data_IF_440586105797
#
_entry.id   IF_440586105797
#
_cell.length_a   1.000
_cell.length_b   1.000
_cell.length_c   1.000
_cell.angle_alpha   90.00
_cell.angle_beta   90.00
_cell.angle_gamma   90.00
#
_symmetry.space_group_name_H-M   'P 1'
#
loop_
_entity.id
_entity.type
_entity.pdbx_description
1 polymer ?
#
# COMPACT_ATOMS: atom_id res chain seq x y z
N UNK A 1 1.42 2.79 -28.58
CA UNK A 1 0.05 2.86 -27.78
C UNK A 1 -0.60 2.39 -27.10
N UNK A 2 -1.67 1.37 -28.23
CA UNK A 2 -2.55 1.18 -27.46
C UNK A 2 -2.77 -0.26 -26.22
N UNK A 3 -1.42 -0.98 -26.78
CA UNK A 3 -1.23 -2.21 -25.85
C UNK A 3 -0.77 -1.61 -24.52
N UNK A 4 -0.13 -0.60 -24.28
CA UNK A 4 0.11 0.07 -23.21
C UNK A 4 -0.88 0.48 -22.45
N UNK A 5 -2.15 0.99 -22.60
CA UNK A 5 -3.77 1.60 -22.26
C UNK A 5 -4.00 0.57 -21.99
N UNK A 6 -4.07 -0.65 -22.82
CA UNK A 6 -4.92 -1.94 -22.52
C UNK A 6 -3.87 -2.88 -21.14
N UNK A 7 -2.74 -2.91 -21.33
CA UNK A 7 -1.99 -3.52 -20.46
C UNK A 7 -2.46 -2.67 -19.03
N UNK A 8 -2.07 -1.29 -18.94
CA UNK A 8 -3.00 -0.47 -17.42
C UNK A 8 -4.44 -0.61 -17.51
N UNK A 9 -5.04 -0.82 -18.14
CA UNK A 9 -6.71 -1.23 -17.86
C UNK A 9 -6.68 -2.41 -17.17
N UNK A 10 -5.66 -3.52 -17.65
CA UNK A 10 -5.66 -4.56 -17.16
C UNK A 10 -5.50 -4.70 -15.64
N UNK A 11 -4.19 -4.26 -15.82
CA UNK A 11 -3.77 -4.35 -14.12
C UNK A 11 -4.62 -3.39 -12.98
N UNK A 12 -5.49 -2.36 -13.51
CA UNK A 12 -6.51 -1.73 -12.75
C UNK A 12 -7.61 -2.43 -12.62
N UNK A 13 -8.09 -2.90 -13.01
CA UNK A 13 -9.05 -4.51 -13.29
C UNK A 13 -8.81 -5.70 -12.21
N UNK A 14 -7.42 -6.14 -12.57
CA UNK A 14 -6.35 -6.71 -11.39
C UNK A 14 -6.59 -6.25 -10.47
N UNK A 15 -6.63 -4.96 -10.09
CA UNK A 15 -6.21 -4.37 -8.85
C UNK A 15 -7.82 -4.02 -8.43
N UNK A 16 -8.76 -3.81 -8.70
CA UNK A 16 -9.91 -4.15 -8.08
C UNK A 16 -10.59 -5.44 -7.80
N UNK A 17 -10.32 -6.24 -8.87
CA UNK A 17 -10.65 -7.61 -8.43
C UNK A 17 -9.82 -7.71 -6.75
N UNK A 18 -8.91 -7.54 -7.27
CA UNK A 18 -8.17 -7.62 -5.53
C UNK A 18 -8.58 -6.93 -4.76
N UNK A 19 -8.92 -5.91 -4.69
CA UNK A 19 -9.29 -4.75 -3.49
C UNK A 19 -10.86 -5.51 -3.20
N UNK A 20 -11.62 -6.22 -3.97
CA UNK A 20 -13.09 -6.88 -3.65
C UNK A 20 -12.67 -8.03 -3.54
N UNK A 21 -11.95 -8.89 -3.90
CA UNK A 21 -12.03 -10.02 -3.05
C UNK A 21 -10.55 -10.09 -2.05
N UNK A 22 -9.99 -8.96 -1.73
CA UNK A 22 -9.37 -9.52 -0.46
C UNK A 22 -9.84 -9.28 0.87
N UNK A 23 -9.30 -9.96 1.87
CA UNK A 23 -10.12 -9.90 3.03
C UNK A 23 -9.67 -8.62 3.88
N UNK A 24 -10.26 -7.74 4.84
CA UNK A 24 -10.02 -6.80 4.99
C UNK A 24 -9.93 -6.61 6.70
N UNK A 25 -8.81 -6.43 6.97
CA UNK A 25 -8.32 -6.44 8.28
C UNK A 25 -8.45 -4.88 8.78
N UNK A 26 -8.35 -4.68 9.98
CA UNK A 26 -8.25 -3.57 11.00
C UNK A 26 -7.38 -3.50 11.94
N UNK A 27 -6.08 -3.17 12.24
CA UNK A 27 -5.21 -3.70 12.92
C UNK A 27 -4.38 -2.43 13.82
N UNK A 28 -4.10 -2.25 15.35
CA UNK A 28 -3.61 -1.07 15.96
C UNK A 28 -1.71 -1.42 16.15
N UNK A 29 -0.93 -0.51 15.53
CA UNK A 29 0.33 -1.44 16.07
C UNK A 29 0.60 -1.25 17.75
N UNK A 30 -0.02 0.60 17.47
CA UNK A 30 0.36 0.98 18.91
C UNK A 30 -0.63 2.11 19.39
N UNK A 31 -1.09 2.96 20.12
CA UNK A 31 -1.13 4.07 20.55
C UNK A 31 -1.18 5.47 19.21
N UNK A 32 -0.46 5.24 18.43
CA UNK A 32 -0.05 6.20 17.44
C UNK A 32 -0.47 6.12 16.51
N UNK A 33 -0.76 4.77 15.75
CA UNK A 33 -1.50 4.26 14.45
C UNK A 33 -1.80 2.92 14.47
N UNK A 34 -2.78 2.92 13.42
CA UNK A 34 -3.31 1.65 13.39
C UNK A 34 -3.11 1.63 11.44
N UNK A 35 -3.43 0.42 11.10
CA UNK A 35 -3.85 -0.12 9.61
C UNK A 35 -4.52 -0.93 8.97
N UNK A 36 -5.27 -0.74 8.16
CA UNK A 36 -6.28 -1.03 7.10
C UNK A 36 -5.16 -2.05 6.62
N UNK A 37 -4.90 -3.91 6.33
CA UNK A 37 -4.50 -4.26 5.77
C UNK A 37 -5.22 -4.96 4.62
N UNK A 38 -5.66 -5.26 2.76
CA UNK A 38 -6.03 -5.79 2.35
C UNK A 38 -5.29 -6.54 1.90
N UNK A 39 -5.56 -8.16 2.03
CA UNK A 39 -4.62 -9.28 1.50
C UNK A 39 -5.41 -10.44 0.68
N UNK A 40 -4.74 -11.01 0.19
CA UNK A 40 -5.39 -11.84 -0.95
C UNK A 40 -4.28 -13.12 -0.86
N UNK A 41 -4.43 -14.37 -0.12
CA UNK A 41 -3.58 -15.27 -0.96
C UNK A 41 -4.20 -16.07 -1.79
N UNK A 42 -2.81 -16.73 -2.52
CA UNK A 42 -3.39 -17.78 -3.61
C UNK A 42 -2.79 -18.57 -3.54
N UNK A 43 -3.72 -19.53 -4.03
CA UNK A 43 -2.92 -21.20 -3.98
C UNK A 43 -2.31 -21.95 -5.45
N UNK A 44 -2.14 -20.74 -6.32
CA UNK A 44 -1.43 -20.85 -7.40
C UNK A 44 -0.88 -20.16 -7.96
N UNK A 45 0.12 -20.58 -8.53
CA UNK A 45 1.02 -19.57 -9.18
C UNK A 45 2.46 -19.31 -8.17
N UNK A 46 3.55 -18.28 -8.98
CA UNK A 46 4.64 -18.05 -8.62
C UNK A 46 4.47 -17.18 -6.71
N UNK A 47 3.18 -16.20 -6.89
CA UNK A 47 2.81 -15.09 -6.00
C UNK A 47 2.03 -15.90 -4.89
N UNK A 48 2.68 -16.18 -3.86
CA UNK A 48 1.38 -16.57 -2.11
C UNK A 48 0.79 -15.75 -1.73
N UNK A 49 1.26 -14.28 -1.53
CA UNK A 49 0.26 -13.70 -0.98
C UNK A 49 0.52 -12.05 -1.71
N UNK A 50 -0.59 -11.42 -2.06
CA UNK A 50 -0.38 -10.16 -2.47
C UNK A 50 -1.17 -8.96 -1.37
N UNK A 51 -0.93 -8.06 -0.01
CA UNK A 51 -1.28 -7.37 0.64
C UNK A 51 -1.35 -5.73 0.25
N UNK A 52 -2.25 -5.24 0.71
CA UNK A 52 -1.90 -3.66 1.25
C UNK A 52 -2.61 -3.58 2.12
N UNK A 53 -1.69 -2.17 2.43
CA UNK A 53 -1.64 -1.92 3.71
C UNK A 53 -1.75 -0.30 3.44
N UNK A 54 -2.80 0.39 3.88
CA UNK A 54 -3.18 1.81 4.56
C UNK A 54 -2.30 2.00 6.19
N UNK A 55 -1.54 2.20 6.30
CA UNK A 55 -1.18 2.94 8.00
C UNK A 55 -1.83 4.73 8.44
N UNK A 56 -2.53 4.75 9.22
CA UNK A 56 -3.01 5.99 9.76
C UNK A 56 -2.91 6.22 11.34
N UNK A 57 -2.79 7.65 11.40
CA UNK A 57 -2.64 8.03 12.83
C UNK A 57 -4.08 7.62 13.02
N UNK A 58 -3.79 7.60 14.66
CA UNK A 58 -4.98 7.21 15.51
C UNK A 58 -5.71 8.74 16.23
N UNK A 59 -6.49 8.66 16.35
CA UNK A 59 -7.78 9.92 16.88
C UNK A 59 -6.93 10.43 18.27
N UNK A 60 -6.72 9.51 18.81
CA UNK A 60 -5.70 10.05 20.20
C UNK A 60 -4.34 11.05 19.83
N UNK A 61 -3.67 10.30 18.99
CA UNK A 61 -2.44 10.59 18.06
C UNK A 61 -2.74 12.31 17.50
N UNK A 62 -3.46 12.07 17.07
CA UNK A 62 -3.69 13.79 16.31
C UNK A 62 -4.14 15.08 17.02
N UNK A 63 -4.51 14.31 17.96
CA UNK A 63 -5.01 15.27 19.37
C UNK A 63 -3.87 15.81 19.85
N UNK A 64 -2.43 14.79 20.25
CA UNK A 64 -1.47 15.01 20.52
C UNK A 64 -1.17 16.09 19.57
N UNK A 65 -0.46 15.58 18.53
CA UNK A 65 -0.02 16.10 16.98
C UNK A 65 -0.70 17.54 17.14
N UNK A 66 -1.72 17.95 17.44
CA UNK A 66 -2.42 19.50 17.56
C UNK A 66 -1.51 20.37 18.67
N UNK A 67 -1.16 19.94 19.36
CA UNK A 67 -0.31 20.94 20.83
C UNK A 67 1.28 20.33 20.60
N UNK A 68 1.79 19.65 19.37
CA UNK A 68 3.23 19.69 18.96
C UNK A 68 3.30 21.20 18.16
N UNK A 69 4.80 21.05 18.34
CA UNK A 69 5.30 22.25 16.84
C UNK A 69 4.91 22.34 15.88
N UNK A 70 4.32 23.10 15.10
CA UNK A 70 3.61 23.33 13.42
C UNK A 70 5.03 22.50 12.73
N UNK A 71 6.29 23.00 12.52
CA UNK A 71 7.44 21.99 11.44
C UNK A 71 6.92 20.35 11.85
N UNK A 72 6.75 19.96 12.96
CA UNK A 72 6.54 18.66 13.34
C UNK A 72 5.32 17.71 12.81
N UNK A 73 4.08 18.78 13.24
CA UNK A 73 2.68 18.77 12.76
C UNK A 73 2.53 18.50 11.51
N UNK A 74 3.18 19.30 10.85
CA UNK A 74 3.18 19.31 9.06
C UNK A 74 4.06 17.92 8.62
N UNK A 75 5.01 18.01 9.00
CA UNK A 75 5.80 16.39 8.92
C UNK A 75 4.83 15.13 8.75
N UNK A 76 3.74 14.87 9.82
CA UNK A 76 3.58 13.83 10.19
C UNK A 76 2.15 13.90 9.31
N UNK A 77 1.31 15.13 9.21
CA UNK A 77 0.47 15.16 8.09
C UNK A 77 1.04 14.81 6.51
N UNK A 78 1.91 15.68 6.35
CA UNK A 78 1.97 15.03 4.89
C UNK A 78 2.52 13.53 4.73
N UNK A 79 3.53 12.94 5.60
CA UNK A 79 3.54 11.22 5.68
C UNK A 79 3.10 10.41 5.73
N UNK A 80 1.41 10.99 6.25
CA UNK A 80 0.37 10.08 6.87
C UNK A 80 -0.35 10.39 5.84
N UNK A 81 -1.60 9.22 5.30
CA UNK A 81 -1.68 8.01 5.85
C UNK A 81 -0.47 7.34 4.72
N UNK A 82 0.76 6.29 5.23
CA UNK A 82 1.41 5.40 4.64
C UNK A 82 0.92 4.46 3.39
N UNK A 83 0.86 4.15 2.35
CA UNK A 83 0.64 2.97 1.69
C UNK A 83 1.86 2.12 1.69
N UNK A 84 1.69 0.99 1.90
CA UNK A 84 2.78 -0.26 1.50
C UNK A 84 1.91 -1.32 0.52
N UNK A 85 2.41 -1.62 -0.21
CA UNK A 85 2.15 -2.76 -1.32
C UNK A 85 3.46 -4.34 -1.23
N UNK A 86 2.85 -5.18 -0.67
CA UNK A 86 3.80 -5.82 -0.62
C UNK A 86 3.41 -7.04 -1.21
N UNK A 87 4.54 -8.22 -1.81
CA UNK A 87 4.38 -9.80 -2.46
C UNK A 87 5.24 -10.61 -1.25
N UNK A 88 4.14 -12.08 -1.49
CA UNK A 88 4.97 -12.59 -0.65
C UNK A 88 5.53 -14.09 -1.95
N UNK A 89 6.46 -14.58 -2.16
CA UNK A 89 6.75 -15.29 -3.33
C UNK A 89 6.94 -16.78 -2.78
N UNK A 90 6.59 -17.94 -3.32
CA UNK A 90 6.79 -19.33 -2.92
C UNK A 90 7.73 -19.59 -3.19
N UNK A 91 8.50 -18.73 -3.74
CA UNK A 91 10.10 -19.81 -4.20
C UNK A 91 10.99 -18.28 -4.12
N UNK A 92 12.23 -18.15 -3.42
CA UNK A 92 13.01 -17.52 -3.57
C UNK A 92 13.60 -17.12 -5.21
N UNK A 93 12.90 -16.19 -5.69
CA UNK A 93 13.43 -15.87 -7.21
C UNK A 93 14.37 -14.47 -6.98
N UNK A 94 15.02 -14.81 -7.87
CA UNK A 94 16.15 -13.37 -8.33
C UNK A 94 14.91 -12.37 -8.74
N UNK A 95 14.15 -11.44 -8.50
CA UNK A 95 13.96 -10.82 -8.81
C UNK A 95 15.14 -9.43 -9.49
N UNK A 96 15.77 -9.56 -10.62
CA UNK A 96 16.32 -8.56 -11.20
C UNK A 96 15.65 -7.25 -11.39
N UNK A 97 15.10 -6.24 -10.85
CA UNK A 97 14.69 -5.50 -10.97
C UNK A 97 15.29 -4.19 -11.93
N UNK A 98 15.19 -4.71 -12.93
CA UNK A 98 16.23 -3.68 -14.28
C UNK A 98 15.87 -2.89 -14.15
N UNK A 99 14.63 -2.18 -14.20
CA UNK A 99 13.76 -0.47 -14.31
C UNK A 99 12.62 -0.37 -13.62
N UNK A 100 12.38 0.34 -12.55
CA UNK A 100 11.40 0.63 -12.15
C UNK A 100 10.70 1.61 -12.47
N UNK A 101 9.76 1.79 -13.40
CA UNK A 101 9.05 2.74 -13.74
C UNK A 101 7.92 3.52 -13.56
N UNK A 102 7.99 4.58 -12.32
CA UNK A 102 7.06 5.42 -11.98
C UNK A 102 6.31 6.56 -13.05
N UNK A 103 4.98 5.52 -13.27
CA UNK A 103 4.31 6.28 -14.13
C UNK A 103 3.70 7.52 -13.65
N UNK A 104 4.18 8.48 -13.24
CA UNK A 104 3.21 9.56 -12.72
C UNK A 104 3.82 10.65 -11.59
N UNK A 105 5.01 11.43 -12.02
CA UNK A 105 5.61 12.99 -11.94
C UNK A 105 6.69 13.14 -12.81
N UNK A 106 6.00 14.13 -13.62
CA UNK A 106 7.15 14.66 -14.33
C UNK A 106 8.02 15.34 -13.31
N UNK A 107 9.31 15.42 -13.85
CA UNK A 107 10.23 16.26 -13.25
C UNK A 107 10.92 16.92 -13.94
#
# INVERSE_FOLDING_TARGET
>A
MFIRVMCRLCLLCLMGVFLLGAEVGSFCENEFSCYREYSKEFDFGSIKRIFFIKKYMTEPYKERLKRSRDDYKKMMEEIYPIYILGFIMVEPRLIDIKSVIFDGVEA
#
